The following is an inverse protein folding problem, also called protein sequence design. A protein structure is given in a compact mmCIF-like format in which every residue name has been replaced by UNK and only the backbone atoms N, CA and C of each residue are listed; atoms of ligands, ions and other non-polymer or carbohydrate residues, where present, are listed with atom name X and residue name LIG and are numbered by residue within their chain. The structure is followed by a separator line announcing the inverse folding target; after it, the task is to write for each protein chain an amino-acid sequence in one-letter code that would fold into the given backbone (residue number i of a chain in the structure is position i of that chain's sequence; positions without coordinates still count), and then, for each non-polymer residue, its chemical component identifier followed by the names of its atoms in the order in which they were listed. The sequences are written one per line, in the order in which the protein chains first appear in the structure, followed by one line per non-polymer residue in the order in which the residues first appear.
data_IF_034471576013
#
_entry.id   IF_034471576013
#
_cell.length_a   1.000
_cell.length_b   1.000
_cell.length_c   1.000
_cell.angle_alpha   90.00
_cell.angle_beta   90.00
_cell.angle_gamma   90.00
#
_symmetry.space_group_name_H-M   'P 1'
#
loop_
_entity.id
_entity.type
_entity.pdbx_description
1 polymer ?
#
# COMPACT_ATOMS: atom_id res chain seq x y z
N UNK A 1 -19.19 -20.33 20.80
CA UNK A 1 -18.35 -20.19 19.58
C UNK A 1 -17.01 -19.62 19.98
N UNK A 2 -16.16 -20.90 20.18
CA UNK A 2 -14.78 -20.90 20.58
C UNK A 2 -13.98 -19.70 20.15
N UNK A 3 -12.75 -19.02 20.88
CA UNK A 3 -12.06 -17.79 20.38
C UNK A 3 -10.57 -18.58 20.59
N UNK A 4 -9.85 -18.15 19.16
CA UNK A 4 -8.57 -18.49 19.93
C UNK A 4 -7.89 -17.38 20.55
N UNK A 5 -6.43 -17.65 21.26
CA UNK A 5 -5.88 -16.53 21.72
C UNK A 5 -5.78 -15.11 20.97
N UNK A 6 -5.64 -14.90 19.81
CA UNK A 6 -5.31 -13.63 19.43
C UNK A 6 -6.47 -13.12 19.04
N UNK A 7 -7.88 -13.65 18.86
CA UNK A 7 -9.12 -13.26 18.62
C UNK A 7 -9.48 -12.67 19.75
N UNK A 8 -9.25 -13.50 20.82
CA UNK A 8 -9.45 -12.88 22.00
C UNK A 8 -9.03 -11.53 22.82
N UNK A 9 -7.27 -11.24 22.02
CA UNK A 9 -6.42 -10.25 22.50
C UNK A 9 -7.02 -9.36 21.92
N UNK A 10 -7.50 -9.07 20.62
CA UNK A 10 -7.68 -8.36 19.33
C UNK A 10 -9.15 -7.88 20.31
N UNK A 11 -9.91 -8.67 20.40
CA UNK A 11 -11.11 -8.13 20.79
C UNK A 11 -10.87 -7.51 22.20
N UNK A 12 -10.49 -7.92 22.90
CA UNK A 12 -10.55 -6.98 24.31
C UNK A 12 -9.51 -5.92 23.98
N UNK A 13 -9.25 -6.19 23.37
CA UNK A 13 -8.40 -4.30 23.01
C UNK A 13 -9.50 -3.36 22.25
N UNK A 14 -10.20 -4.04 21.74
CA UNK A 14 -11.15 -2.68 21.28
C UNK A 14 -12.71 -2.60 21.53
N UNK A 15 -12.87 -3.47 22.81
CA UNK A 15 -14.29 -3.72 23.11
C UNK A 15 -13.97 -3.45 24.83
N UNK A 16 -15.33 -2.53 25.37
CA UNK A 16 -15.28 -1.95 26.42
C UNK A 16 -15.64 -3.03 27.48
N UNK A 17 -15.65 -4.34 26.41
CA UNK A 17 -15.77 -5.27 27.88
C UNK A 17 -14.94 -6.87 28.03
N UNK A 18 -13.83 -6.10 28.21
CA UNK A 18 -12.61 -7.05 28.07
C UNK A 18 -12.59 -7.94 29.05
N UNK A 19 -13.22 -7.93 30.23
CA UNK A 19 -12.74 -8.89 31.58
C UNK A 19 -14.19 -10.23 30.91
N UNK A 20 -15.15 -9.48 30.59
CA UNK A 20 -16.16 -10.76 29.97
C UNK A 20 -15.92 -11.61 28.66
N UNK A 21 -15.19 -10.70 27.43
CA UNK A 21 -14.63 -11.75 26.73
C UNK A 21 -13.52 -12.28 26.75
N UNK A 22 -12.52 -12.23 28.32
CA UNK A 22 -11.99 -13.27 28.32
C UNK A 22 -12.19 -13.91 29.04
N UNK A 23 -13.40 -14.56 29.62
CA UNK A 23 -14.49 -15.15 30.18
C UNK A 23 -15.32 -15.86 29.26
N UNK A 24 -15.01 -15.84 27.79
CA UNK A 24 -15.76 -15.76 26.89
C UNK A 24 -17.53 -15.81 26.86
N UNK A 25 -17.88 -14.37 27.26
CA UNK A 25 -18.86 -13.76 27.22
C UNK A 25 -19.38 -12.86 26.01
N UNK A 26 -19.19 -13.19 25.05
CA UNK A 26 -19.41 -12.38 23.74
C UNK A 26 -21.01 -11.73 23.97
N UNK A 27 -21.03 -10.33 23.60
CA UNK A 27 -22.29 -9.87 23.41
C UNK A 27 -22.15 -9.75 21.97
N UNK A 28 -23.51 -8.92 21.41
CA UNK A 28 -23.49 -9.30 20.14
C UNK A 28 -22.85 -8.33 19.18
N UNK A 29 -22.39 -7.31 19.46
CA UNK A 29 -21.57 -6.28 19.15
C UNK A 29 -20.10 -7.23 19.01
N UNK A 30 -19.90 -7.99 19.92
CA UNK A 30 -18.67 -9.10 20.11
C UNK A 30 -18.87 -9.71 19.40
N UNK A 31 -19.99 -10.49 18.90
CA UNK A 31 -19.86 -11.36 18.11
C UNK A 31 -19.92 -10.63 16.82
N UNK A 32 -20.24 -10.01 16.60
CA UNK A 32 -20.40 -8.96 14.71
C UNK A 32 -18.77 -8.98 14.78
N UNK A 33 -18.23 -8.28 16.05
CA UNK A 33 -16.88 -7.86 15.40
C UNK A 33 -15.83 -9.09 14.81
N UNK A 34 -16.59 -10.21 15.77
CA UNK A 34 -15.90 -11.33 15.52
C UNK A 34 -16.26 -11.84 13.92
N UNK A 35 -17.01 -12.19 13.71
CA UNK A 35 -17.42 -12.77 12.52
C UNK A 35 -16.64 -11.61 10.95
N UNK A 36 -16.56 -10.18 11.30
CA UNK A 36 -16.20 -9.50 10.66
C UNK A 36 -14.89 -9.94 10.30
N UNK A 37 -13.89 -10.06 11.79
CA UNK A 37 -12.26 -9.94 12.02
C UNK A 37 -12.10 -11.55 10.92
N UNK A 38 -13.26 -12.54 11.31
CA UNK A 38 -12.90 -13.80 10.47
C UNK A 38 -12.92 -14.16 8.83
N UNK A 39 -13.81 -12.83 8.68
CA UNK A 39 -13.93 -12.26 7.55
C UNK A 39 -13.07 -11.78 6.47
N UNK A 40 -12.20 -11.35 6.91
CA UNK A 40 -11.11 -10.11 6.86
C UNK A 40 -9.83 -11.56 6.53
N UNK A 41 -9.80 -12.77 7.28
CA UNK A 41 -9.17 -13.14 7.46
C UNK A 41 -9.19 -14.46 6.42
N UNK A 42 -10.52 -14.92 6.03
CA UNK A 42 -10.45 -15.39 5.19
C UNK A 42 -10.44 -14.63 3.48
N UNK A 43 -10.67 -13.79 3.53
CA UNK A 43 -10.91 -13.08 2.06
C UNK A 43 -9.65 -12.34 1.79
N UNK A 44 -8.40 -12.04 2.78
CA UNK A 44 -7.24 -12.12 2.33
C UNK A 44 -6.17 -13.66 2.03
N UNK A 45 -6.86 -14.74 2.94
CA UNK A 45 -6.40 -16.08 2.51
C UNK A 45 -6.77 -16.37 1.06
N UNK A 46 -8.46 -16.44 0.72
CA UNK A 46 -8.56 -16.19 -0.70
C UNK A 46 -7.93 -15.24 -1.57
N UNK A 47 -7.73 -14.28 -1.83
CA UNK A 47 -6.82 -12.99 -2.58
C UNK A 47 -5.56 -13.53 -2.38
N UNK A 48 -5.14 -13.65 -1.54
CA UNK A 48 -3.41 -13.96 -1.91
C UNK A 48 -3.48 -15.03 -1.15
N UNK A 49 -3.25 -16.34 -1.96
CA UNK A 49 -3.31 -17.94 -1.48
C UNK A 49 -1.66 -18.12 -1.31
N UNK A 50 -0.99 -17.57 -1.62
CA UNK A 50 0.49 -18.02 -1.61
C UNK A 50 1.26 -17.26 0.04
N UNK A 51 0.56 -16.50 0.85
CA UNK A 51 0.55 -16.03 1.88
C UNK A 51 -0.34 -15.95 2.62
N UNK A 52 0.54 -16.04 4.67
CA UNK A 52 -0.05 -16.38 5.18
C UNK A 52 -0.18 -15.07 6.53
N UNK A 53 -1.38 -14.58 6.83
CA UNK A 53 -2.02 -13.16 7.54
C UNK A 53 -2.32 -13.46 9.16
N UNK A 54 -1.69 -12.30 9.79
CA UNK A 54 -2.09 -12.57 11.45
C UNK A 54 -2.58 -11.05 11.13
N UNK A 55 -4.13 -10.90 11.70
CA UNK A 55 -5.09 -9.71 12.14
C UNK A 55 -4.01 -9.43 13.06
N UNK A 56 -4.18 -8.22 13.58
CA UNK A 56 -3.07 -7.79 14.95
C UNK A 56 -4.00 -6.47 15.65
N UNK A 57 -5.11 -5.95 14.80
CA UNK A 57 -5.85 -4.83 15.54
C UNK A 57 -7.04 -4.61 14.40
N UNK A 58 -7.88 -3.12 15.12
CA UNK A 58 -9.02 -2.35 14.55
C UNK A 58 -9.00 -1.57 14.87
N UNK A 59 -9.13 -0.14 14.27
CA UNK A 59 -9.56 0.66 14.23
C UNK A 59 -11.07 0.37 13.69
N UNK A 60 -12.63 1.27 14.80
CA UNK A 60 -13.96 0.64 14.52
C UNK A 60 -14.24 2.24 14.05
N UNK A 61 -15.25 1.81 12.86
CA UNK A 61 -15.85 2.85 12.28
C UNK A 61 -16.93 4.20 13.22
N UNK A 62 -16.62 3.37 14.67
CA UNK A 62 -18.05 4.23 15.61
C UNK A 62 -17.21 5.35 16.21
N UNK A 63 -17.31 6.32 16.01
CA UNK A 63 -16.80 7.94 16.67
C UNK A 63 -16.25 8.40 15.61
N UNK A 64 -15.76 8.10 14.56
CA UNK A 64 -15.09 8.71 13.45
C UNK A 64 -16.46 8.96 12.08
N UNK A 65 -15.87 9.74 11.19
CA UNK A 65 -16.68 9.60 10.19
C UNK A 65 -16.57 9.11 8.97
N UNK A 66 -15.82 8.06 9.17
CA UNK A 66 -15.54 6.95 8.46
C UNK A 66 -16.99 6.07 8.23
N UNK A 67 -17.09 4.92 6.89
CA UNK A 67 -18.28 4.50 7.16
C UNK A 67 -18.09 3.12 6.83
N UNK A 68 -16.53 2.54 7.09
CA UNK A 68 -15.70 1.59 7.13
C UNK A 68 -15.02 1.10 8.60
N UNK A 69 -14.68 0.11 8.74
CA UNK A 69 -14.23 -0.65 9.95
C UNK A 69 -12.29 -0.77 9.09
N UNK A 70 -11.26 -0.42 10.04
CA UNK A 70 -9.73 -0.48 9.42
C UNK A 70 -9.80 -1.59 10.50
N UNK A 71 -9.02 -2.65 9.25
CA UNK A 71 -8.57 -4.06 10.43
C UNK A 71 -6.74 -4.28 9.64
N UNK A 72 -5.92 -3.53 10.99
CA UNK A 72 -4.68 -4.21 11.13
C UNK A 72 -4.23 -5.57 10.52
N UNK A 73 -2.97 -5.60 9.84
CA UNK A 73 -2.96 -7.10 9.71
C UNK A 73 -1.38 -7.14 9.43
N UNK A 74 -0.88 -8.19 9.50
CA UNK A 74 0.67 -8.58 8.64
C UNK A 74 0.41 -9.39 8.01
N UNK A 75 1.69 -9.69 7.22
CA UNK A 75 1.62 -11.06 6.56
C UNK A 75 3.56 -11.53 7.47
N UNK A 76 3.55 -12.99 7.32
CA UNK A 76 4.47 -13.89 7.79
C UNK A 76 6.07 -12.94 7.23
N UNK A 77 6.47 -12.81 8.16
CA UNK A 77 8.13 -12.21 8.42
C UNK A 77 8.46 -10.97 8.21
N UNK A 78 6.82 -10.39 8.24
CA UNK A 78 6.81 -8.89 8.41
C UNK A 78 6.79 -8.89 10.09
N UNK A 79 7.32 -7.65 10.50
CA UNK A 79 7.42 -7.63 11.87
C UNK A 79 6.20 -6.78 12.75
N UNK A 80 6.19 -5.78 11.64
CA UNK A 80 4.91 -4.63 11.92
C UNK A 80 3.56 -4.93 12.23
N UNK A 81 3.32 -5.19 13.04
CA UNK A 81 2.05 -5.37 13.65
C UNK A 81 1.03 -4.45 12.71
N UNK A 82 0.78 -3.18 12.40
CA UNK A 82 -0.04 -1.93 11.95
C UNK A 82 1.41 -2.36 10.39
N UNK A 83 1.49 -3.67 9.35
CA UNK A 83 2.41 -3.40 8.24
C UNK A 83 0.70 -3.06 7.19
N UNK A 84 -0.10 -3.64 7.18
CA UNK A 84 -1.67 -3.15 6.15
C UNK A 84 -2.72 -2.68 6.68
N UNK A 85 -3.27 -2.46 5.88
CA UNK A 85 -4.35 -1.99 6.30
C UNK A 85 -5.98 -2.88 5.34
N UNK A 86 -7.04 -3.85 5.91
CA UNK A 86 -8.07 -3.69 5.16
C UNK A 86 -9.32 -2.74 5.82
N UNK A 87 -9.90 -2.76 5.10
CA UNK A 87 -11.37 -1.84 4.81
C UNK A 87 -12.57 -3.25 5.31
N UNK A 88 -13.42 -2.55 5.74
CA UNK A 88 -14.33 -3.33 5.98
C UNK A 88 -15.87 -2.76 5.93
N UNK A 89 -16.50 -2.82 4.83
CA UNK A 89 -17.78 -1.73 4.84
C UNK A 89 -18.86 -2.67 4.44
N UNK A 90 -19.89 -2.83 5.41
CA UNK A 90 -21.83 -3.50 5.19
C UNK A 90 -22.38 -2.46 4.00
N UNK A 91 -22.50 -3.21 2.94
CA UNK A 91 -23.01 -2.97 1.46
C UNK A 91 -24.33 -3.63 1.52
N UNK A 92 -25.88 -3.04 1.04
CA UNK A 92 -26.74 -3.67 1.06
C UNK A 92 -26.79 -5.53 1.39
N UNK A 93 -26.60 -5.45 3.04
CA UNK A 93 -26.46 -6.80 3.61
C UNK A 93 -25.62 -7.75 3.18
N UNK A 94 -24.13 -6.84 2.57
CA UNK A 94 -22.58 -8.04 2.66
C UNK A 94 -21.99 -6.77 2.79
N UNK A 95 -20.60 -7.39 3.28
CA UNK A 95 -19.37 -7.33 3.83
C UNK A 95 -18.69 -6.77 2.55
N UNK A 96 -18.45 -6.23 1.92
CA UNK A 96 -17.25 -4.89 0.96
C UNK A 96 -15.99 -5.41 1.58
N UNK A 97 -14.78 -5.78 1.50
CA UNK A 97 -13.41 -5.92 2.04
C UNK A 97 -12.60 -5.66 0.92
N UNK A 98 -11.97 -4.39 1.22
CA UNK A 98 -10.67 -4.06 0.45
C UNK A 98 -8.94 -3.90 0.97
N UNK A 99 -8.25 -4.14 0.40
CA UNK A 99 -6.89 -4.07 1.19
C UNK A 99 -5.49 -3.49 0.51
N UNK A 100 -4.77 -3.14 1.34
CA UNK A 100 -3.79 -2.26 0.85
C UNK A 100 -2.21 -3.39 0.25
N UNK A 101 -2.73 -4.95 1.02
CA UNK A 101 -0.87 -5.40 0.08
C UNK A 101 -0.80 -5.99 -0.32
N UNK A 102 -1.90 -5.69 -1.60
CA UNK A 102 -1.48 -5.71 -3.40
C UNK A 102 0.14 -4.82 -3.44
N UNK A 103 -0.27 -3.72 -2.87
CA UNK A 103 1.13 -3.17 -3.12
C UNK A 103 2.48 -3.53 -2.67
N UNK A 104 2.51 -4.68 -1.64
CA UNK A 104 3.73 -5.61 -1.59
C UNK A 104 3.72 -6.24 -2.80
N UNK A 105 2.82 -6.91 -3.27
CA UNK A 105 2.84 -7.81 -4.07
C UNK A 105 3.46 -7.60 -5.56
N UNK A 106 2.97 -6.10 -5.73
CA UNK A 106 3.32 -5.59 -7.30
C UNK A 106 4.59 -4.45 -7.40
N UNK A 107 5.08 -4.14 -5.83
CA UNK A 107 5.59 -2.90 -6.28
C UNK A 107 6.86 -3.13 -6.28
N UNK A 108 7.47 -4.60 -6.58
CA UNK A 108 8.96 -4.60 -6.89
C UNK A 108 9.25 -4.67 -8.24
N UNK A 109 8.35 -5.51 -9.03
CA UNK A 109 8.18 -5.13 -10.56
C UNK A 109 7.56 -4.09 -11.32
N UNK A 110 7.03 -2.87 -10.43
CA UNK A 110 7.20 -1.89 -11.06
C UNK A 110 8.17 -1.20 -10.66
N UNK A 111 9.13 -0.88 -9.71
CA UNK A 111 10.33 -0.09 -9.51
C UNK A 111 11.33 -0.95 -10.40
N UNK A 112 11.12 -2.48 -10.56
CA UNK A 112 12.56 -2.70 -11.72
C UNK A 112 12.12 -2.20 -13.57
N UNK A 113 10.70 -2.13 -13.77
CA UNK A 113 9.95 -1.69 -14.97
C UNK A 113 10.39 0.29 -15.13
N UNK A 114 10.06 0.84 -14.19
CA UNK A 114 10.62 2.25 -14.25
C UNK A 114 11.84 2.74 -14.17
N UNK A 115 12.79 2.19 -13.49
CA UNK A 115 14.22 2.04 -13.43
C UNK A 115 14.83 1.37 -14.12
N UNK A 116 14.53 0.23 -14.89
CA UNK A 116 15.13 -0.21 -16.32
C UNK A 116 14.73 1.04 -17.55
N UNK A 117 13.21 1.43 -17.35
CA UNK A 117 13.02 2.53 -18.41
C UNK A 117 14.16 3.61 -18.34
N UNK A 118 14.23 4.23 -17.69
CA UNK A 118 15.04 5.89 -16.82
C UNK A 118 16.39 4.85 -17.22
N UNK A 119 17.09 4.32 -17.39
CA UNK A 119 18.12 3.85 -16.89
C UNK A 119 18.80 3.58 -19.33
N UNK A 120 17.88 3.41 -19.42
CA UNK A 120 17.60 2.96 -21.19
C UNK A 120 17.76 3.98 -21.87
N UNK A 121 16.96 5.50 -20.72
CA UNK A 121 17.65 6.51 -21.85
C UNK A 121 18.53 7.27 -20.93
N UNK A 122 19.55 6.65 -20.03
CA UNK A 122 21.22 7.23 -19.85
C UNK A 122 20.84 7.86 -18.49
N UNK A 123 19.52 7.64 -17.95
CA UNK A 123 19.51 8.44 -16.54
C UNK A 123 20.20 7.84 -14.81
N UNK A 124 20.71 8.33 -14.68
CA UNK A 124 22.08 8.33 -13.18
C UNK A 124 20.58 7.79 -12.26
N UNK A 125 19.82 6.63 -12.39
CA UNK A 125 18.90 6.11 -10.99
C UNK A 125 19.60 5.67 -9.99
N UNK A 126 19.11 6.10 -8.87
CA UNK A 126 19.87 6.11 -7.65
C UNK A 126 18.90 5.31 -6.83
N UNK A 127 17.47 5.65 -7.00
CA UNK A 127 16.61 4.41 -6.35
C UNK A 127 15.06 5.05 -6.87
N UNK A 128 13.84 4.02 -7.22
CA UNK A 128 13.02 4.52 -6.93
C UNK A 128 11.51 3.65 -5.60
N UNK A 129 10.75 4.50 -5.40
CA UNK A 129 10.13 4.40 -4.40
C UNK A 129 8.68 4.34 -4.72
N UNK A 130 7.93 3.51 -4.58
CA UNK A 130 6.75 3.37 -5.09
C UNK A 130 5.79 3.11 -3.96
N UNK A 131 4.86 4.25 -4.01
CA UNK A 131 3.60 3.87 -3.01
C UNK A 131 2.36 3.91 -3.55
N UNK A 132 1.21 3.55 -2.66
CA UNK A 132 -0.14 3.97 -3.51
C UNK A 132 -1.24 4.21 -2.30
N UNK A 133 -2.61 4.98 -3.06
CA UNK A 133 -3.11 5.33 -1.77
C UNK A 133 -4.25 4.99 -1.65
N UNK A 134 -4.75 3.88 -2.93
CA UNK A 134 -6.08 3.33 -2.87
C UNK A 134 -5.86 1.60 -2.08
N UNK A 135 -7.34 0.94 -1.76
CA UNK A 135 -7.66 -0.20 -1.14
C UNK A 135 -8.44 -0.81 -2.45
N UNK A 136 -8.00 -2.35 -2.74
CA UNK A 136 -8.44 -2.63 -3.72
C UNK A 136 -9.17 -3.94 -3.66
N UNK A 137 -10.06 -4.23 -4.30
CA UNK A 137 -11.42 -5.56 -4.05
C UNK A 137 -10.65 -6.69 -4.31
N UNK A 138 -11.81 -7.45 -4.28
CA UNK A 138 -11.63 -8.96 -4.61
C UNK A 138 -11.55 -9.40 -5.96
N UNK A 139 -12.20 -8.43 -6.82
CA UNK A 139 -11.84 -8.01 -7.93
C UNK A 139 -10.73 -8.32 -8.49
N UNK A 140 -9.21 -7.82 -7.88
CA UNK A 140 -7.78 -8.24 -8.40
C UNK A 140 -7.35 -9.42 -7.38
N UNK A 141 -6.54 -10.47 -7.82
CA UNK A 141 -6.12 -11.59 -7.13
C UNK A 141 -4.49 -10.95 -6.54
N UNK A 142 -3.68 -12.15 -6.27
CA UNK A 142 -2.41 -12.21 -6.24
C UNK A 142 -1.40 -12.18 -7.65
N UNK A 143 -1.76 -12.19 -8.82
CA UNK A 143 -1.59 -12.20 -10.24
C UNK A 143 -2.26 -10.55 -10.46
N UNK A 144 -0.52 -9.48 -10.12
CA UNK A 144 -1.41 -7.88 -10.59
C UNK A 144 -0.58 -7.71 -11.25
N UNK A 145 -0.53 -7.02 -12.91
CA UNK A 145 0.09 -6.68 -13.71
C UNK A 145 0.73 -5.47 -13.65
N UNK A 146 2.31 -5.29 -13.62
CA UNK A 146 2.93 -4.13 -13.16
C UNK A 146 2.30 -3.00 -14.26
N UNK A 147 2.69 -3.11 -15.32
CA UNK A 147 1.42 -2.45 -16.36
C UNK A 147 0.56 -2.17 -16.42
N UNK A 148 -0.04 -2.85 -16.07
CA UNK A 148 -1.91 -2.38 -15.66
C UNK A 148 -2.24 -1.44 -14.30
N UNK A 149 -0.68 -1.87 -13.12
CA UNK A 149 -1.58 -0.54 -12.47
C UNK A 149 -0.58 0.31 -12.92
N UNK A 150 0.41 0.96 -13.39
CA UNK A 150 0.96 1.88 -14.17
C UNK A 150 0.69 2.56 -15.32
N UNK A 151 -0.48 1.77 -15.50
CA UNK A 151 -1.30 2.71 -16.57
C UNK A 151 -2.96 3.09 -16.19
N UNK A 152 -3.32 2.76 -15.13
CA UNK A 152 -4.45 2.98 -14.03
C UNK A 152 -5.84 1.96 -14.81
N UNK A 153 -5.47 0.91 -15.26
CA UNK A 153 -6.45 -0.23 -15.92
C UNK A 153 -6.56 -0.97 -14.29
N UNK A 154 -5.92 -0.85 -13.45
CA UNK A 154 -6.17 -1.21 -12.20
C UNK A 154 -6.11 0.31 -11.03
N UNK A 155 -6.85 1.00 -10.76
CA UNK A 155 -6.74 1.98 -10.02
C UNK A 155 -6.38 2.02 -8.61
N UNK A 156 -4.54 1.95 -8.73
CA UNK A 156 -4.15 1.70 -7.25
C UNK A 156 -3.58 3.29 -6.75
N UNK A 157 -3.73 3.99 -7.40
CA UNK A 157 -3.63 5.60 -7.08
C UNK A 157 -2.04 6.00 -6.74
N UNK A 158 -0.87 5.79 -8.34
CA UNK A 158 0.23 5.51 -7.85
C UNK A 158 0.73 6.90 -7.31
N UNK A 159 1.79 6.39 -6.00
CA UNK A 159 2.80 7.66 -5.71
C UNK A 159 4.24 7.48 -6.21
N UNK A 160 4.73 7.53 -7.24
CA UNK A 160 6.34 7.13 -7.35
C UNK A 160 7.48 8.60 -7.58
N UNK A 161 8.21 7.84 -6.43
CA UNK A 161 9.90 8.83 -6.34
C UNK A 161 10.78 8.68 -6.94
N UNK A 162 11.07 9.25 -7.53
CA UNK A 162 12.62 8.92 -8.38
C UNK A 162 13.62 9.68 -7.85
N UNK A 163 14.63 8.84 -7.98
CA UNK A 163 15.81 9.71 -6.93
C UNK A 163 17.29 9.45 -8.06
N UNK A 164 17.47 10.70 -8.09
CA UNK A 164 18.84 10.87 -9.53
C UNK A 164 19.97 10.82 -9.12
N UNK A 165 21.31 10.72 -9.16
CA UNK A 165 23.16 11.12 -8.95
C UNK A 165 23.03 12.45 -9.49
N UNK A 166 23.25 13.30 -9.08
CA UNK A 166 22.90 14.91 -9.44
C UNK A 166 25.00 14.95 -9.77
N UNK A 167 25.50 13.67 -9.39
CA UNK A 167 27.49 14.45 -9.77
C UNK A 167 27.51 13.79 -10.86
N UNK A 168 26.89 12.86 -11.30
CA UNK A 168 27.29 12.29 -12.87
C UNK A 168 25.93 12.65 -13.60
N UNK A 169 24.92 13.86 -13.27
CA UNK A 169 23.93 14.38 -14.26
C UNK A 169 25.13 15.38 -14.91
N UNK A 170 24.88 15.27 -16.52
CA UNK A 170 25.79 16.22 -17.24
C UNK A 170 25.32 17.54 -17.09
N UNK A 171 25.67 18.91 -17.56
CA UNK A 171 25.32 20.61 -17.18
C UNK A 171 24.18 20.39 -17.91
N UNK A 172 23.25 19.87 -18.38
CA UNK A 172 21.68 20.22 -18.40
C UNK A 172 21.02 20.72 -17.39
N UNK A 173 20.24 21.73 -17.72
CA UNK A 173 19.40 22.15 -16.51
C UNK A 173 18.58 20.94 -15.94
N UNK A 174 18.33 20.89 -14.71
CA UNK A 174 17.32 20.00 -14.25
C UNK A 174 15.83 19.92 -14.80
N UNK A 175 15.30 20.98 -15.21
CA UNK A 175 14.15 20.88 -16.22
C UNK A 175 14.15 20.05 -17.09
N UNK A 176 15.20 20.52 -17.86
CA UNK A 176 15.52 19.46 -19.29
C UNK A 176 15.53 17.57 -18.72
N UNK A 177 16.09 17.84 -17.53
CA UNK A 177 15.83 16.30 -17.46
C UNK A 177 14.64 15.48 -16.85
N UNK A 178 13.71 16.76 -16.32
CA UNK A 178 12.18 16.02 -15.75
C UNK A 178 11.53 16.49 -16.85
N UNK A 179 12.08 16.99 -17.88
CA UNK A 179 10.66 16.69 -18.97
C UNK A 179 11.01 15.70 -19.86
N UNK A 180 12.25 15.23 -20.00
CA UNK A 180 12.42 14.36 -20.73
C UNK A 180 12.17 12.75 -19.64
N UNK A 181 12.52 12.53 -18.73
CA UNK A 181 11.41 11.84 -17.44
C UNK A 181 9.95 11.84 -17.89
N UNK A 182 9.31 13.09 -18.07
CA UNK A 182 7.98 13.15 -18.47
C UNK A 182 7.30 12.64 -19.45
N UNK A 183 8.04 12.77 -20.45
CA UNK A 183 8.03 12.27 -21.89
C UNK A 183 8.18 10.85 -21.83
N UNK A 184 9.25 10.00 -21.26
CA UNK A 184 9.10 8.89 -21.33
C UNK A 184 7.94 8.24 -20.63
N UNK A 185 7.54 8.40 -19.13
CA UNK A 185 6.21 7.95 -18.56
C UNK A 185 5.50 7.72 -19.50
N UNK A 186 5.24 9.46 -20.00
CA UNK A 186 4.05 9.60 -21.32
C UNK A 186 4.00 8.61 -22.11
N UNK A 187 4.85 8.79 -22.68
CA UNK A 187 4.97 7.73 -24.04
C UNK A 187 4.70 6.20 -23.24
N UNK A 188 5.29 5.92 -22.03
CA UNK A 188 5.13 4.33 -21.25
C UNK A 188 3.34 4.77 -21.02
N UNK A 189 2.75 5.56 -20.69
CA UNK A 189 1.30 5.80 -20.22
C UNK A 189 1.21 5.43 -19.28
N UNK A 190 2.31 5.75 -18.25
CA UNK A 190 2.59 5.85 -17.08
C UNK A 190 1.59 6.94 -16.50
N UNK A 191 0.65 7.02 -15.23
CA UNK A 191 0.04 7.56 -14.62
C UNK A 191 0.03 8.04 -13.13
N UNK A 192 -0.44 8.73 -12.54
CA UNK A 192 0.26 8.80 -10.88
C UNK A 192 0.88 10.20 -10.75
N UNK A 193 0.80 10.29 -9.70
CA UNK A 193 1.94 11.15 -8.56
C UNK A 193 3.47 10.94 -8.66
N UNK A 194 4.25 11.79 -9.76
CA UNK A 194 5.56 11.78 -9.77
C UNK A 194 6.32 12.45 -9.28
N UNK A 195 7.45 12.06 -8.33
CA UNK A 195 8.31 13.15 -7.71
C UNK A 195 9.85 12.65 -7.76
N UNK A 196 10.31 13.63 -8.78
CA UNK A 196 11.72 13.48 -9.08
C UNK A 196 12.63 14.79 -8.13
N UNK A 197 13.57 13.92 -7.92
CA UNK A 197 14.47 14.86 -6.43
C UNK A 197 16.17 13.95 -7.38
N UNK A 198 16.93 15.31 -7.77
CA UNK A 198 18.22 15.28 -7.90
C UNK A 198 19.23 15.30 -6.60
N UNK A 199 19.45 14.37 -6.18
CA UNK A 199 21.03 14.53 -5.02
C UNK A 199 22.22 15.29 -5.69
N UNK A 200 22.64 15.47 -4.15
CA UNK A 200 23.58 15.89 -4.45
C UNK A 200 25.52 14.77 -5.68
N UNK A 201 24.94 13.10 -4.87
CA UNK A 201 25.70 12.04 -5.46
C UNK A 201 24.83 11.06 -4.88
N UNK A 202 25.23 9.85 -5.53
CA UNK A 202 24.85 8.35 -5.19
C UNK A 202 24.61 7.79 -3.61
N UNK A 203 25.41 9.11 -3.12
CA UNK A 203 25.39 8.27 -1.10
C UNK A 203 24.78 9.29 -0.48
N UNK A 204 24.16 10.26 -1.04
CA UNK A 204 23.40 11.71 -0.86
C UNK A 204 22.62 11.05 0.79
N UNK A 205 22.14 11.42 1.88
CA UNK A 205 21.21 11.62 2.26
C UNK A 205 20.10 12.33 1.62
N UNK A 206 18.91 11.28 1.63
CA UNK A 206 17.67 11.80 0.74
C UNK A 206 16.41 12.19 1.35
N UNK A 207 17.04 13.29 2.48
CA UNK A 207 16.08 14.39 3.14
C UNK A 207 17.01 15.42 3.00
N UNK A 208 18.40 15.30 3.52
CA UNK A 208 19.32 16.29 3.78
C UNK A 208 19.55 17.07 2.06
N UNK A 209 20.31 16.12 1.83
CA UNK A 209 21.33 16.26 0.17
C UNK A 209 20.53 16.51 -1.20
N UNK A 210 19.57 17.21 -1.20
CA UNK A 210 18.68 17.58 -2.37
C UNK A 210 19.08 18.67 -2.83
N UNK A 211 19.32 18.91 -4.26
CA UNK A 211 19.93 20.17 -5.10
C UNK A 211 18.81 20.26 -5.92
N UNK A 212 17.52 19.56 -6.04
CA UNK A 212 16.49 19.77 -7.09
C UNK A 212 15.39 19.23 -6.60
N UNK A 213 13.82 19.48 -6.78
CA UNK A 213 13.19 18.64 -6.30
C UNK A 213 11.44 19.08 -7.83
N UNK A 214 10.97 18.03 -7.95
CA UNK A 214 9.94 18.40 -8.54
C UNK A 214 8.74 17.65 -8.90
N UNK A 215 7.47 17.63 -8.48
CA UNK A 215 6.28 17.22 -8.54
C UNK A 215 5.91 17.22 -9.83
N UNK A 216 5.40 16.14 -10.68
CA UNK A 216 4.56 15.64 -11.99
C UNK A 216 4.01 15.00 -11.77
N UNK A 217 2.12 15.25 -12.44
CA UNK A 217 1.41 14.76 -11.81
C UNK A 217 0.39 14.20 -13.33
N UNK A 218 0.40 12.49 -13.84
CA UNK A 218 0.42 12.29 -15.17
C UNK A 218 -1.07 11.67 -15.07
N UNK A 219 -2.11 11.94 -15.76
CA UNK A 219 -3.41 11.27 -16.16
C UNK A 219 -3.67 10.61 -17.50
#
# INVERSE_FOLDING_TARGET
MELTHEEESILSGISFNGEQIKNGELDENDKALLTEMRAVGAYLKKKYPSYEFVITGCELKAGTAKDYNEWYYRAEGIERDSAFIATSREMDGKLEIKDDFYGEVVRKDIQETIEGDLKQIGLPVVQVNIGFWEYLGKEYGEKISADEVLQGIIPAGNDIKIFLDGSVLSDAPYEEVVAKIKELLVRKKVIGDIYIVVLKDADSDFARDRLYSKSVTLD
#
